data_IF_907356303517
#
_entry.id   IF_907356303517
#
_cell.length_a   1.000
_cell.length_b   1.000
_cell.length_c   1.000
_cell.angle_alpha   90.00
_cell.angle_beta   90.00
_cell.angle_gamma   90.00
#
_symmetry.space_group_name_H-M   'P 1'
#
loop_
_entity.id
_entity.type
_entity.pdbx_description
1 polymer ?
#
# COMPACT_ATOMS: atom_id res chain seq x y z
N UNK A 1 15.38 4.12 -53.53
CA UNK A 1 15.40 4.97 -52.74
C UNK A 1 14.58 4.92 -51.86
N UNK A 2 13.12 4.04 -52.19
CA UNK A 2 11.93 3.99 -51.22
C UNK A 2 12.01 3.15 -49.96
N UNK A 3 12.76 1.80 -50.20
CA UNK A 3 12.88 0.77 -49.01
C UNK A 3 13.47 1.29 -47.95
N UNK A 4 14.84 1.92 -47.90
CA UNK A 4 15.91 2.30 -46.75
C UNK A 4 15.27 2.91 -45.92
N UNK A 5 14.22 4.14 -46.60
CA UNK A 5 13.38 4.87 -44.98
C UNK A 5 12.80 4.36 -44.32
N UNK A 6 11.97 2.98 -44.45
CA UNK A 6 11.00 1.81 -44.32
C UNK A 6 11.82 1.27 -42.46
N UNK A 7 12.78 0.87 -42.95
CA UNK A 7 13.93 -0.06 -41.86
C UNK A 7 14.68 1.42 -40.54
N UNK A 8 14.60 2.46 -41.27
CA UNK A 8 15.05 3.27 -40.29
C UNK A 8 13.94 3.82 -39.42
N UNK A 9 12.67 3.97 -39.50
CA UNK A 9 11.66 4.15 -38.73
C UNK A 9 11.49 2.97 -37.80
N UNK A 10 11.30 1.92 -38.15
CA UNK A 10 11.50 0.81 -37.02
C UNK A 10 12.20 0.54 -35.90
N UNK A 11 13.18 1.36 -36.04
CA UNK A 11 14.40 1.16 -34.91
C UNK A 11 13.92 2.48 -33.91
N UNK A 12 12.93 3.00 -34.13
CA UNK A 12 12.80 3.78 -32.95
C UNK A 12 11.39 3.50 -31.92
N UNK A 13 11.18 2.74 -32.44
CA UNK A 13 9.52 1.74 -31.42
C UNK A 13 10.01 1.04 -30.42
N UNK A 14 10.83 1.16 -29.94
CA UNK A 14 11.57 0.68 -28.73
C UNK A 14 12.13 1.19 -27.47
N UNK A 15 11.95 2.27 -27.32
CA UNK A 15 12.28 2.94 -26.14
C UNK A 15 11.10 3.56 -25.42
N UNK A 16 9.74 3.44 -25.52
CA UNK A 16 8.95 3.47 -24.71
C UNK A 16 9.23 2.76 -23.33
N UNK A 17 10.33 2.79 -22.57
CA UNK A 17 10.01 2.78 -20.82
C UNK A 17 8.95 3.31 -20.44
N UNK A 18 7.76 2.66 -20.23
CA UNK A 18 6.54 3.13 -19.29
C UNK A 18 6.96 4.02 -18.25
N UNK A 19 6.86 5.09 -18.51
CA UNK A 19 7.38 6.40 -17.51
C UNK A 19 6.41 6.18 -16.24
N UNK A 20 6.72 5.01 -14.90
CA UNK A 20 5.51 4.79 -13.68
C UNK A 20 5.72 6.48 -13.25
N UNK A 21 4.56 6.67 -13.20
CA UNK A 21 4.48 8.05 -12.23
C UNK A 21 4.64 8.32 -10.91
N UNK A 22 5.55 8.53 -10.48
CA UNK A 22 6.54 8.69 -9.35
C UNK A 22 5.21 8.68 -8.44
N UNK A 23 5.11 7.14 -7.20
CA UNK A 23 4.06 7.26 -6.26
C UNK A 23 4.49 8.04 -5.46
N UNK A 24 3.36 8.75 -4.60
CA UNK A 24 3.71 9.53 -3.31
C UNK A 24 3.91 8.23 -2.41
N UNK A 25 3.98 8.89 -1.09
CA UNK A 25 4.86 8.45 0.36
C UNK A 25 3.84 8.39 0.94
N UNK A 26 3.19 7.74 1.46
CA UNK A 26 2.40 7.63 3.18
C UNK A 26 3.06 6.81 4.05
N UNK A 27 3.33 8.14 5.62
CA UNK A 27 3.55 7.35 6.74
C UNK A 27 2.15 7.28 7.87
N UNK A 28 2.21 6.34 8.14
CA UNK A 28 1.37 5.70 8.64
C UNK A 28 1.67 5.78 9.44
N UNK A 29 1.21 5.94 11.07
CA UNK A 29 1.63 5.46 12.95
C UNK A 29 1.20 3.95 13.27
N UNK A 30 2.36 2.95 13.59
CA UNK A 30 1.88 1.76 13.51
C UNK A 30 0.75 1.59 15.56
N UNK A 31 -0.02 1.11 15.03
CA UNK A 31 -1.01 1.34 15.70
C UNK A 31 -1.70 -0.56 16.27
N UNK A 32 -0.90 -1.32 16.56
CA UNK A 32 -1.16 -2.18 17.62
C UNK A 32 -2.56 -2.88 17.76
N UNK A 33 -3.36 -2.11 18.26
CA UNK A 33 -4.92 -1.87 18.40
C UNK A 33 -5.56 -1.87 17.34
N UNK A 34 -5.02 -1.32 16.20
CA UNK A 34 -6.15 -1.55 15.01
C UNK A 34 -5.32 -2.35 13.57
N UNK A 35 -4.04 -2.84 13.84
CA UNK A 35 -3.75 -3.71 12.78
C UNK A 35 -3.29 -5.11 13.78
N UNK A 36 -3.88 -6.35 13.29
CA UNK A 36 -3.81 -7.70 13.96
C UNK A 36 -2.60 -8.01 12.58
N UNK A 37 -2.27 -9.09 13.58
CA UNK A 37 -0.91 -10.04 12.89
C UNK A 37 -0.92 -11.45 13.37
N UNK A 38 -0.84 -12.24 12.44
CA UNK A 38 -0.91 -13.78 12.45
C UNK A 38 0.54 -14.51 12.92
N UNK A 39 0.64 -15.16 14.31
CA UNK A 39 2.11 -16.18 13.97
C UNK A 39 2.43 -16.68 13.15
N UNK A 40 1.60 -17.15 12.09
CA UNK A 40 1.77 -18.34 11.08
C UNK A 40 2.01 -17.10 9.69
N UNK A 41 2.16 -16.01 9.76
CA UNK A 41 2.01 -15.01 8.22
C UNK A 41 2.26 -14.22 9.16
N UNK A 42 3.11 -13.36 9.89
CA UNK A 42 3.70 -12.41 10.41
C UNK A 42 4.05 -11.24 9.78
N UNK A 43 4.10 -11.60 8.54
CA UNK A 43 4.20 -10.39 7.73
C UNK A 43 2.80 -9.91 6.78
N UNK A 44 1.93 -10.32 7.36
CA UNK A 44 0.62 -9.63 7.05
C UNK A 44 0.00 -8.68 8.39
N UNK A 45 -0.31 -8.14 7.94
CA UNK A 45 -0.81 -6.60 8.43
C UNK A 45 -2.30 -6.32 8.04
N UNK A 46 -3.33 -7.21 9.27
CA UNK A 46 -4.92 -7.43 8.83
C UNK A 46 -5.19 -6.09 9.40
N UNK A 47 -6.09 -5.11 8.76
CA UNK A 47 -7.06 -4.33 9.83
C UNK A 47 -7.77 -4.89 10.49
N UNK A 48 -8.42 -4.35 11.57
CA UNK A 48 -9.77 -4.29 12.69
C UNK A 48 -11.22 -3.59 11.99
N UNK A 49 -11.10 -3.47 10.97
CA UNK A 49 -11.97 -3.39 10.59
C UNK A 49 -12.40 -3.73 8.52
N UNK A 50 -11.52 -5.08 8.37
CA UNK A 50 -11.40 -5.59 7.31
C UNK A 50 -12.58 -6.41 7.70
N UNK A 51 -13.39 -7.17 6.13
CA UNK A 51 -14.47 -7.65 6.35
C UNK A 51 -13.95 -9.45 6.71
N UNK A 52 -12.69 -9.87 6.35
CA UNK A 52 -12.28 -10.83 6.51
C UNK A 52 -12.40 -11.86 5.25
N UNK A 53 -12.45 -13.21 5.37
CA UNK A 53 -12.67 -13.95 4.29
C UNK A 53 -14.10 -13.98 3.28
N UNK A 54 -14.87 -13.85 3.86
CA UNK A 54 -15.99 -13.87 3.83
C UNK A 54 -16.65 -12.99 2.37
N UNK A 55 -16.19 -11.82 2.35
CA UNK A 55 -16.17 -10.60 1.59
C UNK A 55 -15.07 -10.10 1.27
N UNK A 56 -13.90 -10.90 1.07
CA UNK A 56 -12.71 -10.54 1.09
C UNK A 56 -12.15 -9.42 1.69
N UNK A 57 -11.05 -9.96 1.82
CA UNK A 57 -9.87 -8.86 2.90
C UNK A 57 -9.04 -8.18 2.55
N UNK A 58 -9.22 -6.78 2.99
CA UNK A 58 -7.66 -5.91 2.67
C UNK A 58 -6.56 -6.29 3.89
N UNK A 59 -5.34 -6.51 3.50
CA UNK A 59 -4.13 -6.10 4.26
C UNK A 59 -3.32 -5.67 3.45
N UNK A 60 -1.97 -5.51 4.37
CA UNK A 60 -0.71 -5.12 4.19
C UNK A 60 0.14 -6.11 4.58
N UNK A 61 0.93 -6.36 3.18
CA UNK A 61 2.52 -7.22 3.36
C UNK A 61 3.86 -6.30 3.15
N UNK A 62 4.52 -6.78 4.32
CA UNK A 62 5.79 -6.39 4.46
C UNK A 62 6.57 -6.40 3.06
N UNK A 63 7.08 -5.73 2.71
CA UNK A 63 8.45 -5.51 1.72
C UNK A 63 9.87 -5.34 2.29
N UNK A 64 9.77 -4.82 2.94
CA UNK A 64 11.03 -4.24 3.37
C UNK A 64 11.11 -3.74 4.88
N UNK A 65 11.91 -3.53 5.97
CA UNK A 65 12.52 -2.90 6.96
C UNK A 65 13.24 -1.56 6.86
N UNK A 66 13.15 -0.31 7.35
CA UNK A 66 14.10 0.14 7.34
C UNK A 66 14.55 0.48 8.68
N UNK A 67 16.01 0.59 9.40
CA UNK A 67 16.21 0.57 10.98
C UNK A 67 16.87 2.21 11.31
N UNK A 68 16.29 3.00 11.62
CA UNK A 68 17.54 4.04 12.21
C UNK A 68 17.60 5.17 11.20
N UNK A 69 16.59 4.73 9.94
CA UNK A 69 17.13 6.26 9.25
C UNK A 69 16.23 7.56 9.76
N UNK A 70 17.03 8.32 9.59
CA UNK A 70 16.59 10.04 10.09
C UNK A 70 15.45 10.52 8.71
N UNK A 71 14.05 9.78 8.79
CA UNK A 71 13.48 10.10 7.38
C UNK A 71 12.34 11.54 8.21
N UNK A 72 12.17 12.34 7.75
CA UNK A 72 11.64 13.44 8.08
C UNK A 72 9.92 12.87 7.28
N UNK A 73 9.16 12.68 8.09
CA UNK A 73 8.33 12.06 7.94
C UNK A 73 6.59 12.43 9.03
N UNK A 74 5.58 13.14 7.97
CA UNK A 74 4.46 13.22 8.92
C UNK A 74 3.66 12.12 8.80
N UNK A 75 3.72 11.82 10.00
CA UNK A 75 3.03 10.55 10.44
C UNK A 75 1.42 11.18 10.70
N UNK A 76 0.22 9.82 9.97
CA UNK A 76 -1.09 9.81 9.85
C UNK A 76 -1.57 8.61 10.87
N UNK A 77 -2.54 8.78 11.36
CA UNK A 77 -3.27 7.76 11.75
C UNK A 77 -3.93 7.12 10.74
N UNK A 78 -3.13 5.55 10.66
CA UNK A 78 -3.85 4.59 9.70
C UNK A 78 -5.45 4.93 10.11
N UNK A 79 -6.35 4.38 11.23
CA UNK A 79 -7.56 4.13 11.48
C UNK A 79 -8.24 5.60 11.09
N UNK A 80 -7.14 6.59 11.85
CA UNK A 80 -8.24 7.94 11.19
C UNK A 80 -8.64 8.36 9.95
N UNK A 81 -7.39 7.97 9.18
CA UNK A 81 -7.30 8.15 7.63
C UNK A 81 -8.79 7.31 6.89
N UNK A 82 -8.67 5.35 7.46
CA UNK A 82 -9.72 4.71 6.65
C UNK A 82 -10.67 4.77 7.18
N UNK A 83 -11.26 5.60 8.79
CA UNK A 83 -12.61 5.48 8.64
C UNK A 83 -13.03 7.30 8.39
N UNK A 84 -12.25 7.92 7.72
CA UNK A 84 -12.57 9.58 7.13
C UNK A 84 -12.60 9.16 5.75
N UNK A 85 -12.05 7.94 5.03
CA UNK A 85 -12.04 8.07 3.41
C UNK A 85 -13.48 7.85 3.06
N UNK A 86 -13.32 7.69 1.80
CA UNK A 86 -14.75 7.43 1.20
C UNK A 86 -15.02 6.01 1.06
N UNK A 87 -14.23 4.96 1.91
CA UNK A 87 -14.14 4.04 1.66
C UNK A 87 -14.90 2.71 2.41
N UNK A 88 -15.11 4.12 3.83
CA UNK A 88 -15.89 3.62 5.06
C UNK A 88 -16.84 4.29 5.15
N UNK A 89 -18.28 3.66 5.59
CA UNK A 89 -19.24 3.99 5.64
C UNK A 89 -20.03 3.10 7.26
N UNK A 90 -19.58 3.62 8.02
CA UNK A 90 -20.02 2.69 9.14
C UNK A 90 -21.74 2.34 9.64
N UNK A 91 -22.12 2.86 8.37
CA UNK A 91 -24.22 2.71 8.50
C UNK A 91 -24.17 1.31 7.49
N UNK A 92 -23.23 1.08 6.49
CA UNK A 92 -23.35 -0.47 5.68
C UNK A 92 -22.66 -1.15 6.25
N UNK A 93 -22.84 -2.96 5.96
CA UNK A 93 -22.31 -3.66 6.47
C UNK A 93 -22.27 -4.73 4.69
N UNK A 94 -20.76 -4.87 4.63
CA UNK A 94 -19.76 -4.67 5.14
C UNK A 94 -19.67 -2.77 5.02
N UNK A 95 -18.75 -2.86 6.40
CA UNK A 95 -18.82 -1.40 6.51
C UNK A 95 -17.46 -0.62 6.00
N UNK A 96 -16.27 -1.51 5.68
CA UNK A 96 -15.17 -0.95 4.93
C UNK A 96 -15.13 -1.67 3.35
N UNK A 97 -14.88 -0.93 2.45
CA UNK A 97 -14.68 -1.35 1.10
C UNK A 97 -13.68 -2.10 0.73
N UNK A 98 -13.21 -3.04 1.41
CA UNK A 98 -11.79 -3.75 0.93
C UNK A 98 -11.05 -3.50 -0.27
N UNK A 99 -11.68 -3.51 -1.20
CA UNK A 99 -11.16 -3.68 -2.55
C UNK A 99 -11.01 -2.30 -3.01
N UNK A 100 -11.61 -1.35 -2.58
CA UNK A 100 -11.34 0.37 -3.23
C UNK A 100 -10.50 0.32 -2.59
N UNK A 101 -10.44 0.82 -0.88
CA UNK A 101 -9.32 0.91 -0.46
C UNK A 101 -7.75 0.06 -0.32
N UNK A 102 -8.20 -1.18 -0.80
CA UNK A 102 -6.60 -1.79 -2.09
C UNK A 102 -6.34 -1.01 -2.84
N UNK A 103 -7.52 -0.94 -3.73
CA UNK A 103 -6.68 -0.15 -5.35
C UNK A 103 -6.70 1.35 -5.13
N UNK A 104 -6.99 1.93 -4.49
CA UNK A 104 -6.68 3.62 -3.82
C UNK A 104 -4.82 3.49 -3.16
N UNK A 105 -5.25 2.43 -2.41
CA UNK A 105 -3.37 2.34 -1.41
C UNK A 105 -2.13 1.46 -2.31
N UNK A 106 -2.33 1.05 -3.57
CA UNK A 106 -1.48 0.53 -4.50
C UNK A 106 -0.56 0.85 -5.44
N UNK A 107 -1.25 2.82 -5.25
CA UNK A 107 -0.85 3.53 -6.10
C UNK A 107 -0.07 4.17 -4.99
N UNK A 108 0.52 3.85 -3.65
CA UNK A 108 1.52 4.82 -3.12
C UNK A 108 2.28 3.93 -2.32
N UNK A 109 3.46 4.53 -1.93
CA UNK A 109 4.85 3.96 -1.24
C UNK A 109 4.01 3.89 0.04
N UNK A 110 3.84 3.33 0.37
CA UNK A 110 3.13 3.22 2.27
C UNK A 110 4.20 2.40 3.06
N UNK A 111 4.41 3.26 4.75
CA UNK A 111 5.35 3.04 5.17
C UNK A 111 4.25 2.55 6.77
N UNK A 112 4.76 1.90 7.12
CA UNK A 112 4.10 1.75 8.87
C UNK A 112 5.10 2.16 9.49
N UNK A 113 5.19 3.12 10.66
CA UNK A 113 6.27 3.57 11.21
C UNK A 113 5.92 3.12 12.78
N UNK A 114 6.83 2.59 13.34
CA UNK A 114 6.82 1.51 14.64
C UNK A 114 7.89 2.56 15.46
N UNK A 115 7.57 2.86 16.63
CA UNK A 115 8.32 3.03 17.84
C UNK A 115 8.87 2.20 18.86
N UNK A 116 9.90 1.85 18.54
CA UNK A 116 10.44 0.90 19.61
C UNK A 116 11.74 1.56 20.41
N UNK A 117 12.01 1.59 21.38
CA UNK A 117 12.98 2.27 22.67
C UNK A 117 13.27 3.33 21.91
N UNK A 118 12.66 4.64 21.65
CA UNK A 118 12.83 5.85 21.30
C UNK A 118 13.47 6.10 19.59
N UNK A 119 13.02 4.82 18.91
CA UNK A 119 13.65 4.50 17.51
C UNK A 119 12.51 4.45 16.35
N UNK A 120 12.19 5.02 15.58
CA UNK A 120 11.51 4.66 14.43
C UNK A 120 12.05 3.41 13.35
N UNK A 121 11.46 2.57 13.58
CA UNK A 121 11.45 1.49 12.54
C UNK A 121 10.37 1.56 11.22
N UNK A 122 10.61 2.02 10.19
CA UNK A 122 9.59 1.99 8.91
C UNK A 122 9.12 0.50 8.24
N UNK A 123 8.48 0.48 8.18
CA UNK A 123 8.10 -1.08 7.73
C UNK A 123 7.37 -0.97 6.11
N UNK A 124 8.01 -0.59 5.21
CA UNK A 124 7.53 -0.17 3.59
C UNK A 124 6.48 -1.65 3.83
N UNK A 125 5.54 -1.07 3.43
CA UNK A 125 4.22 -2.55 2.88
C UNK A 125 3.95 -2.14 1.18
N UNK A 126 2.89 -3.30 1.07
CA UNK A 126 2.18 -3.00 -0.49
C UNK A 126 0.91 -3.20 0.34
N UNK A 127 -0.09 -3.14 -0.33
CA UNK A 127 -1.48 -3.11 -0.37
C UNK A 127 -1.92 -4.30 -0.59
N UNK A 128 -2.67 -5.31 -0.33
CA UNK A 128 -3.34 -6.75 -0.60
C UNK A 128 -4.33 -7.02 -0.55
N UNK A 129 -5.10 -7.62 -1.69
CA UNK A 129 -6.30 -7.85 -1.24
C UNK A 129 -6.69 -9.51 -1.90
N UNK A 130 -7.40 -9.90 -0.70
CA UNK A 130 -7.88 -11.59 -1.10
C UNK A 130 -8.98 -12.00 -1.15
N UNK A 131 -9.66 -12.65 -2.16
CA UNK A 131 -11.25 -13.18 -2.20
C UNK A 131 -10.89 -14.82 -1.73
N UNK A 132 -11.54 -15.26 -0.91
CA UNK A 132 -11.49 -16.71 -0.73
C UNK A 132 -12.03 -17.52 -1.69
#
# INVERSE_FOLDING_TARGET
MKTVALILLSLFSTFIAAQENPKDTLFFSYDKNYIRTYVKIPNHFYLKDSNGTNNGAFYFTEVKTLENQKIKSKEICLRKFVRSSKYFDKNTDPKLNDYELWKYLRDYFVFLVKEVDSKKKYIQVKSSYEIE
#
